data_IF_490236673059
#
_entry.id   IF_490236673059
#
_cell.length_a   1.000
_cell.length_b   1.000
_cell.length_c   1.000
_cell.angle_alpha   90.00
_cell.angle_beta   90.00
_cell.angle_gamma   90.00
#
_symmetry.space_group_name_H-M   'P 1'
#
loop_
_entity.id
_entity.type
_entity.pdbx_description
1 polymer ?
#
# COMPACT_ATOMS: atom_id res chain seq x y z
N UNK A 1 6.30 -32.82 31.62
CA UNK A 1 7.06 -31.99 31.95
C UNK A 1 8.30 -31.66 31.49
N UNK A 2 8.53 -30.38 30.65
CA UNK A 2 7.86 -29.58 30.05
C UNK A 2 7.90 -29.31 28.74
N UNK A 3 7.24 -28.65 28.16
CA UNK A 3 7.20 -27.71 27.13
C UNK A 3 8.26 -27.15 26.73
N UNK A 4 9.13 -26.95 25.60
CA UNK A 4 9.66 -25.63 24.88
C UNK A 4 8.95 -25.98 23.34
N UNK A 5 8.08 -25.23 23.00
CA UNK A 5 8.00 -24.60 21.98
C UNK A 5 9.35 -23.66 21.28
N UNK A 6 9.36 -24.27 19.87
CA UNK A 6 10.15 -23.71 18.94
C UNK A 6 9.51 -22.21 17.82
N UNK A 7 10.07 -21.86 18.12
CA UNK A 7 9.64 -20.65 17.24
C UNK A 7 10.32 -20.33 15.72
N UNK A 8 9.25 -21.07 15.26
CA UNK A 8 9.48 -21.51 13.30
C UNK A 8 9.62 -19.99 12.82
N UNK A 9 10.96 -19.81 12.21
CA UNK A 9 11.41 -18.42 11.50
C UNK A 9 10.87 -18.36 10.58
N UNK A 10 9.61 -17.26 10.25
CA UNK A 10 8.96 -17.12 8.93
C UNK A 10 9.92 -16.93 7.66
N UNK A 11 9.65 -18.13 6.88
CA UNK A 11 10.21 -17.73 5.07
C UNK A 11 9.63 -16.84 4.35
N UNK A 12 10.32 -15.26 4.19
CA UNK A 12 10.21 -14.86 2.89
C UNK A 12 11.15 -13.77 3.25
N UNK A 13 11.83 -13.46 4.64
CA UNK A 13 13.14 -12.88 4.36
C UNK A 13 14.31 -12.84 4.30
N UNK A 14 14.16 -13.23 3.43
CA UNK A 14 15.72 -13.52 3.23
C UNK A 14 16.35 -12.54 3.12
N UNK A 15 17.63 -12.12 3.84
CA UNK A 15 18.41 -11.08 4.33
C UNK A 15 19.55 -11.18 2.79
N UNK A 16 18.95 -10.70 1.15
CA UNK A 16 19.65 -10.77 0.49
C UNK A 16 19.30 -9.69 -0.23
N UNK A 17 20.32 -8.54 -0.51
CA UNK A 17 20.59 -7.20 -0.85
C UNK A 17 20.49 -7.59 -2.25
N UNK A 18 19.92 -8.62 -2.86
CA UNK A 18 19.85 -8.27 -4.37
C UNK A 18 18.47 -7.97 -5.01
N UNK A 19 17.30 -8.18 -4.67
CA UNK A 19 16.18 -7.91 -4.45
C UNK A 19 15.32 -6.73 -5.01
N UNK A 20 16.60 -5.67 -4.71
CA UNK A 20 16.10 -4.43 -4.89
C UNK A 20 16.64 -3.80 -6.48
N UNK A 21 16.82 -4.05 -7.66
CA UNK A 21 16.66 -4.00 -9.06
C UNK A 21 15.71 -4.63 -10.07
N UNK A 22 14.84 -4.36 -9.54
CA UNK A 22 14.01 -3.20 -10.17
C UNK A 22 14.42 -2.15 -11.23
N UNK A 23 14.71 -2.47 -12.32
CA UNK A 23 15.70 -1.49 -13.00
C UNK A 23 15.89 0.13 -12.32
N UNK A 24 17.02 0.65 -12.70
CA UNK A 24 17.50 1.95 -12.23
C UNK A 24 16.53 3.26 -12.54
N UNK A 25 15.59 2.93 -13.13
CA UNK A 25 14.03 4.39 -12.77
C UNK A 25 13.91 3.79 -11.58
N UNK A 26 13.63 3.78 -10.43
CA UNK A 26 12.87 3.67 -8.81
C UNK A 26 10.97 3.65 -9.24
N UNK A 27 10.69 2.29 -8.84
CA UNK A 27 9.12 2.42 -8.58
C UNK A 27 8.58 4.05 -8.04
N UNK A 28 8.18 4.66 -8.56
CA UNK A 28 7.64 5.51 -8.39
C UNK A 28 6.40 5.65 -7.15
N UNK A 29 6.77 5.69 -5.81
CA UNK A 29 5.64 5.51 -4.78
C UNK A 29 4.39 5.38 -5.44
N UNK A 30 3.22 4.86 -4.83
CA UNK A 30 1.83 5.38 -5.21
C UNK A 30 1.18 6.79 -4.93
N UNK A 31 0.42 7.07 -5.58
CA UNK A 31 0.22 8.68 -5.10
C UNK A 31 -0.71 8.52 -4.13
N UNK A 32 -0.71 9.03 -2.95
CA UNK A 32 -1.47 8.59 -1.69
C UNK A 32 -1.81 10.36 -1.31
N UNK A 33 -0.71 11.03 -1.43
CA UNK A 33 -1.02 12.13 -1.11
C UNK A 33 -1.23 12.98 -0.01
N UNK A 34 -1.32 12.07 1.31
CA UNK A 34 -1.87 12.73 2.94
C UNK A 34 -1.53 14.17 2.57
N UNK A 35 -2.01 14.77 3.52
CA UNK A 35 -1.83 16.20 3.80
C UNK A 35 -1.21 16.25 5.45
N UNK A 36 0.37 16.62 5.50
CA UNK A 36 0.57 16.51 6.61
C UNK A 36 1.17 18.11 7.11
N UNK A 37 1.11 18.84 8.30
CA UNK A 37 1.86 19.95 9.21
C UNK A 37 2.97 19.95 9.69
N UNK A 38 4.06 20.89 9.10
CA UNK A 38 5.00 21.36 9.83
C UNK A 38 4.40 21.71 11.10
N UNK A 39 4.98 21.19 12.30
CA UNK A 39 4.33 21.44 13.68
C UNK A 39 5.33 22.34 14.43
N UNK A 40 6.87 22.01 13.95
CA UNK A 40 7.91 22.99 15.02
C UNK A 40 8.72 23.94 14.43
N UNK A 41 8.39 23.75 12.53
CA UNK A 41 9.17 24.99 11.86
C UNK A 41 10.67 24.20 11.44
N UNK A 42 10.59 23.37 11.79
CA UNK A 42 12.31 22.81 10.64
C UNK A 42 12.47 21.92 9.80
N UNK A 43 10.80 21.93 9.12
CA UNK A 43 10.71 21.68 7.45
C UNK A 43 10.37 19.88 8.32
N UNK A 44 9.45 19.21 6.78
CA UNK A 44 8.65 18.26 6.79
C UNK A 44 9.48 16.95 6.83
N UNK A 45 9.73 16.04 8.28
CA UNK A 45 10.72 15.14 8.05
C UNK A 45 9.98 14.20 7.90
N UNK A 46 10.71 12.83 7.38
CA UNK A 46 10.27 11.31 7.53
C UNK A 46 10.96 10.30 7.78
N UNK A 47 10.44 8.69 8.16
CA UNK A 47 10.99 7.73 8.41
C UNK A 47 10.47 6.69 7.02
N UNK A 48 10.87 5.73 7.17
CA UNK A 48 10.67 4.37 6.67
C UNK A 48 10.88 3.05 7.40
N UNK A 49 10.42 1.91 6.64
CA UNK A 49 10.78 0.52 6.96
C UNK A 49 12.31 0.36 6.72
N UNK A 50 13.01 1.39 6.25
CA UNK A 50 14.53 0.91 5.89
C UNK A 50 15.31 1.51 8.12
N UNK A 51 14.50 2.31 8.83
CA UNK A 51 15.24 2.69 9.89
C UNK A 51 15.03 1.72 11.02
N UNK A 52 14.03 0.68 10.79
CA UNK A 52 14.01 -0.24 11.99
C UNK A 52 12.42 -0.94 12.43
N UNK A 53 12.15 0.35 11.91
CA UNK A 53 10.29 0.09 12.83
C UNK A 53 9.04 0.49 11.18
N UNK A 54 8.55 -0.76 11.34
CA UNK A 54 8.28 -0.72 10.22
C UNK A 54 6.84 -0.51 10.61
N UNK A 55 6.25 0.93 10.24
CA UNK A 55 4.85 1.48 9.95
C UNK A 55 4.06 0.73 9.06
N UNK A 56 2.54 0.31 9.77
CA UNK A 56 1.29 -0.55 8.42
C UNK A 56 0.33 0.35 8.59
N UNK A 57 -0.18 1.30 7.56
CA UNK A 57 -1.23 1.93 7.50
C UNK A 57 -1.90 1.30 6.12
N UNK A 58 -3.21 1.67 6.31
CA UNK A 58 -4.30 1.40 5.09
C UNK A 58 -4.33 2.89 4.40
N UNK A 59 -3.17 2.89 3.47
CA UNK A 59 -3.61 4.42 2.98
C UNK A 59 -4.79 4.32 1.66
N UNK A 60 -5.33 3.59 1.28
CA UNK A 60 -6.10 3.10 0.04
C UNK A 60 -7.67 2.94 0.86
N UNK A 61 -7.72 2.40 1.79
CA UNK A 61 -8.79 1.95 2.75
C UNK A 61 -9.11 0.94 1.84
N UNK A 62 -8.64 -0.16 1.72
CA UNK A 62 -9.30 -1.43 0.48
C UNK A 62 -8.86 -2.23 1.71
N UNK A 63 -8.45 -2.11 3.32
CA UNK A 63 -8.86 -3.30 4.02
C UNK A 63 -7.47 -3.74 4.41
N UNK A 64 -6.28 -3.76 4.08
CA UNK A 64 -5.01 -3.63 3.73
C UNK A 64 -4.02 -2.71 4.24
N UNK A 65 -3.03 -3.01 5.57
CA UNK A 65 -2.39 -2.01 5.62
C UNK A 65 -1.14 -2.69 4.88
N UNK A 66 -0.45 -1.40 4.75
CA UNK A 66 1.29 -2.17 3.69
C UNK A 66 2.11 -1.18 4.97
N UNK A 67 3.71 -1.53 4.68
CA UNK A 67 4.51 -1.27 5.06
C UNK A 67 4.66 0.71 3.94
N UNK A 68 4.32 1.37 5.02
CA UNK A 68 4.94 2.90 4.35
C UNK A 68 6.14 3.50 5.51
N UNK A 69 6.19 4.22 4.19
CA UNK A 69 6.93 5.71 4.69
C UNK A 69 6.07 6.45 5.77
N UNK A 70 6.68 7.10 6.55
CA UNK A 70 6.06 7.70 7.94
C UNK A 70 6.85 9.26 8.04
N UNK A 71 5.57 10.20 8.82
CA UNK A 71 6.01 11.32 8.85
C UNK A 71 6.56 10.86 10.16
N UNK A 72 7.46 11.83 11.02
CA UNK A 72 8.47 11.71 12.14
C UNK A 72 7.02 12.03 13.12
N UNK A 73 7.74 12.04 14.72
CA UNK A 73 6.34 12.42 15.71
C UNK A 73 6.28 13.97 15.48
N UNK A 74 7.49 14.47 15.74
CA UNK A 74 7.27 16.33 15.73
C UNK A 74 6.48 17.19 14.86
N UNK A 75 6.34 16.41 13.90
CA UNK A 75 5.11 16.89 12.69
C UNK A 75 3.90 16.18 12.83
N UNK A 76 2.62 16.43 12.01
CA UNK A 76 1.72 15.88 12.32
C UNK A 76 0.83 15.98 10.50
N UNK A 77 -0.33 14.85 10.43
CA UNK A 77 -1.40 14.74 9.67
C UNK A 77 -2.39 15.65 9.68
N UNK A 78 -2.60 15.65 9.09
CA UNK A 78 -4.18 16.69 9.20
C UNK A 78 -5.48 15.53 8.81
N UNK A 79 -6.37 15.51 9.65
CA UNK A 79 -6.97 14.36 9.73
C UNK A 79 -8.48 14.45 9.92
N UNK A 80 -9.22 13.57 9.57
CA UNK A 80 -10.80 13.73 9.69
C UNK A 80 -11.55 12.38 10.34
N UNK A 81 -11.77 12.26 11.36
CA UNK A 81 -12.85 10.69 11.40
C UNK A 81 -14.13 11.19 10.82
N UNK A 82 -14.27 10.50 9.66
CA UNK A 82 -15.59 10.79 8.84
C UNK A 82 -16.25 9.67 9.31
N UNK A 83 -16.16 8.75 9.47
CA UNK A 83 -17.38 7.47 9.89
C UNK A 83 -17.44 7.33 11.37
N UNK A 84 -16.97 8.24 12.20
CA UNK A 84 -17.05 8.65 13.81
C UNK A 84 -16.95 7.75 14.58
N UNK A 85 -15.66 6.94 14.30
CA UNK A 85 -15.26 5.50 14.61
C UNK A 85 -14.59 5.47 15.79
N UNK A 86 -14.18 7.24 16.16
CA UNK A 86 -13.30 7.49 17.18
C UNK A 86 -11.43 7.15 16.78
N UNK A 87 -11.27 6.79 15.88
CA UNK A 87 -9.96 6.52 15.24
C UNK A 87 -9.77 7.26 13.82
N UNK A 88 -8.51 7.06 13.51
CA UNK A 88 -8.17 7.02 12.06
C UNK A 88 -7.17 6.11 11.75
N UNK A 89 -7.85 5.24 10.56
CA UNK A 89 -8.13 3.89 10.58
C UNK A 89 -7.21 3.94 9.25
N UNK A 90 -7.56 4.42 8.20
CA UNK A 90 -7.47 4.35 6.78
C UNK A 90 -7.28 5.93 5.91
N UNK A 91 -6.90 5.83 4.84
CA UNK A 91 -6.16 7.09 4.06
C UNK A 91 -8.02 7.48 3.73
N UNK A 92 -9.13 7.11 4.00
CA UNK A 92 -10.50 7.99 3.58
C UNK A 92 -10.57 8.90 4.36
N UNK A 93 -9.42 9.05 6.27
CA UNK A 93 -9.99 10.00 7.18
C UNK A 93 -8.22 10.87 7.48
N UNK A 94 -7.83 10.60 6.29
CA UNK A 94 -6.87 11.87 5.89
C UNK A 94 -7.17 12.49 4.73
N UNK A 95 -6.26 13.52 4.83
CA UNK A 95 -6.49 14.56 3.36
C UNK A 95 -5.44 14.15 2.15
N UNK A 96 -6.18 13.50 1.27
CA UNK A 96 -5.66 13.25 0.36
C UNK A 96 -5.86 12.74 -1.25
N UNK A 97 -5.83 11.64 -2.07
CA UNK A 97 -6.55 11.30 -3.63
C UNK A 97 -7.42 10.09 -2.71
N UNK A 98 -7.15 9.64 -1.51
CA UNK A 98 -8.08 8.45 -0.97
C UNK A 98 -9.10 9.37 -0.02
N UNK A 99 -9.39 10.50 0.14
CA UNK A 99 -10.56 11.06 0.44
C UNK A 99 -11.44 11.22 -0.38
N UNK A 100 -12.85 11.10 -0.25
CA UNK A 100 -14.08 10.64 -0.86
C UNK A 100 -14.85 12.52 -0.66
N UNK A 101 -14.87 13.05 -1.15
CA UNK A 101 -15.42 14.13 -1.63
C UNK A 101 -16.99 14.61 -1.65
N UNK A 102 -17.90 15.59 -1.17
CA UNK A 102 -18.91 16.07 -1.13
C UNK A 102 -19.97 15.40 -2.47
N UNK A 103 -18.87 15.80 -3.59
CA UNK A 103 -19.37 14.98 -4.88
C UNK A 103 -19.40 13.50 -5.17
N UNK A 104 -18.94 12.60 -4.05
CA UNK A 104 -18.79 11.60 -4.34
C UNK A 104 -17.73 10.78 -5.68
N UNK A 105 -16.81 11.77 -5.75
CA UNK A 105 -15.26 11.36 -6.88
C UNK A 105 -14.58 11.38 -5.48
N UNK A 106 -13.30 10.86 -5.45
CA UNK A 106 -12.22 10.87 -5.02
C UNK A 106 -11.34 12.45 -5.36
N UNK A 107 -10.46 13.03 -4.44
CA UNK A 107 -9.90 14.19 -4.31
C UNK A 107 -8.65 14.05 -5.56
N UNK A 108 -8.68 15.18 -6.16
CA UNK A 108 -7.15 15.06 -6.58
C UNK A 108 -5.76 14.98 -6.07
N UNK A 109 -6.13 15.48 -4.60
CA UNK A 109 -4.57 15.82 -3.94
C UNK A 109 -5.36 16.18 -2.55
N UNK A 110 -4.60 15.66 -1.67
CA UNK A 110 -4.64 16.77 -0.26
C UNK A 110 -5.41 17.88 0.16
N UNK A 111 -4.83 18.86 -0.76
CA UNK A 111 -5.64 20.73 -0.92
C UNK A 111 -6.90 20.60 -1.57
N UNK A 112 -6.88 19.52 -2.50
CA UNK A 112 -8.28 19.38 -3.18
C UNK A 112 -9.04 19.02 -1.87
N UNK A 113 -9.16 17.88 -1.19
CA UNK A 113 -9.81 17.59 -0.48
C UNK A 113 -10.31 18.52 0.78
N UNK A 114 -8.88 19.42 0.98
CA UNK A 114 -9.42 20.66 1.73
C UNK A 114 -10.39 21.60 1.26
N UNK A 115 -10.27 21.64 0.22
CA UNK A 115 -11.41 22.58 -1.13
C UNK A 115 -12.35 22.00 -0.72
N UNK A 116 -12.62 20.82 -0.64
CA UNK A 116 -14.08 19.98 -0.41
C UNK A 116 -14.88 20.82 1.16
N UNK A 117 -14.49 20.61 2.02
CA UNK A 117 -14.33 21.35 3.51
C UNK A 117 -14.17 22.76 3.50
N UNK A 118 -14.24 23.16 2.60
CA UNK A 118 -13.61 24.90 2.99
C UNK A 118 -15.22 25.20 2.16
N UNK A 119 -16.82 25.52 3.29
CA UNK A 119 -18.06 25.85 3.00
C UNK A 119 -17.98 26.70 2.36
N UNK A 120 -17.43 27.96 3.17
CA UNK A 120 -17.95 29.70 2.26
C UNK A 120 -17.03 29.97 1.67
N UNK A 121 -15.80 29.37 0.90
CA UNK A 121 -14.83 29.15 -0.62
C UNK A 121 -14.18 30.71 -0.34
N UNK A 122 -13.79 30.55 0.98
CA UNK A 122 -12.57 31.86 0.65
C UNK A 122 -10.94 31.56 0.71
N UNK A 123 -10.72 30.14 0.86
CA UNK A 123 -9.41 29.76 0.16
C UNK A 123 -8.83 29.33 1.73
N UNK A 124 -9.38 29.09 2.85
CA UNK A 124 -9.13 28.39 4.04
C UNK A 124 -9.81 27.73 4.54
N UNK A 125 -9.15 26.78 5.92
CA UNK A 125 -10.33 26.45 6.68
C UNK A 125 -10.23 27.02 7.86
N UNK A 126 -11.08 27.43 8.62
CA UNK A 126 -10.97 28.15 9.97
C UNK A 126 -12.16 28.21 10.73
N UNK A 127 -12.68 28.43 11.88
CA UNK A 127 -14.02 28.66 12.75
C UNK A 127 -14.86 29.18 11.85
N UNK A 128 -14.99 29.52 10.81
CA UNK A 128 -15.66 29.99 9.94
C UNK A 128 -16.92 28.63 9.54
N UNK A 129 -16.28 27.87 8.97
CA UNK A 129 -16.38 26.24 8.55
C UNK A 129 -16.30 25.53 9.90
N UNK A 130 -17.82 25.20 9.70
CA UNK A 130 -18.38 24.42 11.00
C UNK A 130 -17.20 22.75 10.88
N UNK A 131 -16.57 21.85 9.70
CA UNK A 131 -15.75 21.30 9.93
C UNK A 131 -14.50 21.46 10.68
N UNK A 132 -13.94 22.56 10.96
CA UNK A 132 -12.90 22.59 11.96
C UNK A 132 -12.51 22.06 12.74
N UNK A 133 -13.83 22.32 13.74
CA UNK A 133 -13.51 21.84 15.27
C UNK A 133 -13.71 20.64 15.18
N UNK A 134 -14.20 19.92 14.03
CA UNK A 134 -14.07 18.72 13.94
C UNK A 134 -12.84 17.62 13.13
N UNK A 135 -12.12 18.55 12.84
CA UNK A 135 -10.70 18.81 12.55
C UNK A 135 -9.47 18.36 13.25
N UNK A 136 -8.83 17.44 13.21
CA UNK A 136 -7.62 16.68 14.47
C UNK A 136 -5.56 16.70 13.41
N UNK A 137 -5.39 16.87 14.35
CA UNK A 137 -3.64 16.52 14.28
C UNK A 137 -3.19 15.46 14.95
N UNK A 138 -3.08 14.20 13.85
CA UNK A 138 -2.72 12.77 14.12
C UNK A 138 -0.64 13.22 14.70
N UNK A 139 -0.33 13.21 15.61
CA UNK A 139 1.07 13.05 15.41
C UNK A 139 1.48 11.33 16.79
N UNK A 140 1.96 10.39 15.50
CA UNK A 140 1.85 9.33 15.88
C UNK A 140 3.26 9.35 16.46
N UNK A 141 3.06 9.41 18.00
CA UNK A 141 4.10 9.55 18.89
C UNK A 141 5.10 8.21 19.00
N UNK A 142 4.52 7.48 19.00
CA UNK A 142 5.46 5.76 19.12
C UNK A 142 5.73 4.98 17.74
N UNK A 143 5.27 5.74 16.82
CA UNK A 143 5.44 4.59 15.28
C UNK A 143 4.99 3.68 14.97
N UNK A 144 3.40 3.70 15.49
CA UNK A 144 3.04 2.08 15.35
C UNK A 144 1.68 2.35 14.28
N UNK A 145 1.12 3.05 13.74
CA UNK A 145 0.83 3.30 12.70
C UNK A 145 -0.79 3.35 12.95
N UNK A 146 -1.33 2.91 14.51
CA UNK A 146 -2.33 2.80 15.04
C UNK A 146 -2.96 4.43 16.01
N UNK A 147 -3.74 5.49 15.23
CA UNK A 147 -4.13 6.46 15.93
C UNK A 147 -5.07 6.25 17.19
N UNK A 148 -4.07 6.85 18.35
CA UNK A 148 -4.63 6.86 19.39
C UNK A 148 -5.04 8.22 20.07
N UNK A 149 -6.09 7.91 21.00
CA UNK A 149 -6.43 9.22 21.55
C UNK A 149 -5.33 10.62 22.51
N UNK A 150 -4.51 9.94 22.88
CA UNK A 150 -3.29 10.80 23.35
C UNK A 150 -2.65 11.61 22.25
N UNK A 151 -2.91 10.90 20.84
CA UNK A 151 -2.04 11.34 19.60
C UNK A 151 -2.99 12.37 19.30
N UNK A 152 -3.61 12.17 19.24
CA UNK A 152 -5.28 13.12 18.10
C UNK A 152 -5.28 14.68 19.26
N UNK A 153 -5.38 15.61 18.45
CA UNK A 153 -5.22 16.88 19.37
C UNK A 153 -5.84 17.82 17.93
N UNK A 154 -6.83 18.99 18.64
CA UNK A 154 -7.11 19.74 18.06
C UNK A 154 -6.55 21.03 17.12
N UNK A 155 -7.12 21.60 16.37
CA UNK A 155 -6.00 22.81 15.52
C UNK A 155 -6.38 23.67 16.60
N UNK A 156 -6.98 24.22 17.03
CA UNK A 156 -6.53 25.46 18.53
C UNK A 156 -5.29 24.76 19.76
N UNK A 157 -5.66 23.57 19.80
CA UNK A 157 -4.82 22.89 20.72
C UNK A 157 -3.30 23.38 20.65
N UNK A 158 -3.29 23.19 19.22
CA UNK A 158 -1.78 23.77 18.59
C UNK A 158 -1.62 25.14 18.13
N UNK A 159 -3.10 25.73 18.49
CA UNK A 159 -2.89 27.34 18.50
C UNK A 159 -2.85 27.75 16.85
N UNK A 160 -3.19 26.49 15.78
CA UNK A 160 -3.54 26.54 14.53
C UNK A 160 -4.84 27.35 14.38
N UNK A 161 -4.96 28.29 13.57
CA UNK A 161 -6.11 29.50 13.68
C UNK A 161 -7.46 28.68 11.97
N UNK A 162 -5.90 29.08 11.09
CA UNK A 162 -6.73 28.74 9.75
C UNK A 162 -5.54 28.13 9.01
N UNK A 163 -5.76 26.98 7.95
CA UNK A 163 -5.32 26.17 7.07
C UNK A 163 -5.04 26.77 5.71
N UNK A 164 -4.84 27.23 4.61
CA UNK A 164 -4.72 28.03 3.52
C UNK A 164 -5.33 26.06 2.69
N UNK A 165 -6.04 26.28 1.47
CA UNK A 165 -6.57 24.98 0.77
C UNK A 165 -5.93 25.25 -0.69
N UNK A 166 -4.97 26.35 -0.89
CA UNK A 166 -4.22 26.45 -2.26
C UNK A 166 -3.00 25.91 -1.49
N UNK A 167 -2.53 25.34 -2.70
CA UNK A 167 -1.08 24.82 -3.08
C UNK A 167 0.05 25.04 -4.19
N UNK A 168 1.53 24.97 -3.94
CA UNK A 168 2.15 25.01 -5.67
C UNK A 168 2.78 23.49 -5.18
N UNK A 169 2.49 23.11 -6.42
CA UNK A 169 3.38 21.78 -7.39
C UNK A 169 5.00 22.35 -7.02
N UNK A 170 5.22 21.19 -6.28
CA UNK A 170 6.86 20.86 -6.37
C UNK A 170 6.98 19.68 -6.03
N UNK A 171 8.35 19.47 -5.99
CA UNK A 171 9.21 18.06 -6.19
C UNK A 171 10.27 18.21 -5.38
N UNK A 172 10.60 17.81 -4.26
CA UNK A 172 11.38 17.68 -2.39
C UNK A 172 11.18 15.86 -2.39
N UNK A 173 12.44 15.66 -2.97
CA UNK A 173 12.85 14.17 -2.35
C UNK A 173 12.98 14.24 -0.65
N UNK A 174 12.38 13.35 0.50
CA UNK A 174 12.72 13.73 1.34
C UNK A 174 13.40 12.46 2.07
N UNK A 175 13.74 11.59 1.06
CA UNK A 175 14.41 10.28 1.37
C UNK A 175 14.24 9.15 1.51
N UNK A 176 14.82 7.90 1.21
CA UNK A 176 14.10 6.51 1.46
C UNK A 176 12.93 6.20 0.30
N UNK A 177 12.32 7.46 -0.40
CA UNK A 177 11.16 6.74 -1.44
C UNK A 177 10.67 7.60 -0.82
N UNK A 178 10.36 8.76 -0.41
CA UNK A 178 9.09 9.70 0.36
C UNK A 178 9.29 10.81 -0.39
N UNK A 179 8.50 11.24 -0.87
CA UNK A 179 8.30 12.79 -2.01
C UNK A 179 7.47 13.59 -1.22
N UNK A 180 7.66 15.03 -1.29
CA UNK A 180 6.59 15.82 -0.97
C UNK A 180 6.63 16.47 -2.66
N UNK A 181 5.18 16.57 -2.74
CA UNK A 181 4.71 16.73 -4.02
C UNK A 181 4.07 17.83 -4.13
N UNK A 182 3.06 19.10 -3.12
CA UNK A 182 2.95 20.23 -2.82
C UNK A 182 3.25 21.06 -1.85
N UNK A 183 3.25 22.17 -1.77
CA UNK A 183 3.93 22.62 -0.59
C UNK A 183 2.01 24.30 -0.41
N UNK A 184 1.31 23.84 0.90
CA UNK A 184 0.76 25.32 1.21
C UNK A 184 1.18 25.32 2.36
N UNK A 185 0.06 26.10 3.35
CA UNK A 185 0.47 26.95 4.46
C UNK A 185 -1.01 27.14 5.25
N UNK A 186 -0.04 27.07 6.86
CA UNK A 186 -1.54 27.33 7.53
C UNK A 186 -0.67 28.58 8.50
N UNK A 187 -2.38 29.32 9.19
CA UNK A 187 -1.05 30.43 10.15
C UNK A 187 -1.77 29.66 11.84
N UNK A 188 -0.56 30.41 12.62
CA UNK A 188 -1.01 30.09 14.22
C UNK A 188 -1.63 31.55 14.65
N UNK A 189 -2.24 31.64 15.56
CA UNK A 189 -2.50 32.90 16.37
C UNK A 189 -1.19 33.39 16.99
N UNK A 190 -1.20 34.50 17.27
CA UNK A 190 -0.08 35.71 17.61
C UNK A 190 0.44 35.08 18.97
N UNK A 191 2.04 34.68 19.38
CA UNK A 191 2.39 34.24 20.58
C UNK A 191 3.06 33.17 20.63
N UNK A 192 3.96 32.70 20.08
CA UNK A 192 4.99 31.22 20.12
C UNK A 192 3.67 29.99 20.43
N UNK A 193 4.10 29.30 19.10
CA UNK A 193 4.53 27.62 19.29
C UNK A 193 5.09 27.42 17.84
N UNK A 194 6.63 27.56 17.20
CA UNK A 194 7.33 26.51 16.49
C UNK A 194 8.35 26.78 17.24
N UNK A 195 9.52 25.95 16.81
CA UNK A 195 10.93 25.84 17.40
C UNK A 195 11.80 27.77 17.17
N UNK A 196 11.27 28.31 16.08
CA UNK A 196 11.46 29.24 15.49
C UNK A 196 10.60 30.58 15.64
N UNK A 197 9.50 30.57 16.12
CA UNK A 197 8.36 31.55 16.63
C UNK A 197 7.75 31.70 15.53
N UNK A 198 7.29 31.33 14.22
CA UNK A 198 6.67 31.90 13.52
C UNK A 198 5.54 31.52 13.42
N UNK A 199 4.32 32.61 12.72
CA UNK A 199 2.98 32.93 12.83
C UNK A 199 2.19 31.73 11.55
N UNK A 200 3.41 31.88 10.50
CA UNK A 200 2.85 30.86 9.94
C UNK A 200 3.96 29.48 9.57
N UNK A 201 2.98 28.45 9.35
CA UNK A 201 3.35 27.31 9.30
C UNK A 201 3.40 26.83 7.62
N UNK A 202 4.17 25.60 7.49
CA UNK A 202 4.06 25.17 5.94
C UNK A 202 3.39 23.62 6.26
N UNK A 203 2.45 23.60 5.53
CA UNK A 203 1.90 22.65 5.05
C UNK A 203 2.35 21.79 3.57
N UNK A 204 2.30 20.38 3.79
CA UNK A 204 2.04 19.60 2.53
C UNK A 204 1.81 18.36 2.07
N UNK A 205 1.71 18.11 0.63
CA UNK A 205 1.32 16.92 0.33
C UNK A 205 2.07 15.66 -0.28
N UNK A 206 2.14 14.13 1.01
CA UNK A 206 3.67 13.52 0.55
C UNK A 206 3.24 12.63 -0.08
N UNK A 207 3.76 11.66 -1.07
CA UNK A 207 4.26 10.33 -2.20
C UNK A 207 4.88 9.86 -1.15
N UNK A 208 4.38 9.10 -0.03
CA UNK A 208 5.46 7.93 0.91
C UNK A 208 5.25 6.67 0.20
N UNK A 209 6.78 6.15 0.29
CA UNK A 209 7.24 4.46 0.17
C UNK A 209 5.95 3.80 0.48
N UNK A 210 5.77 2.93 -0.16
CA UNK A 210 4.89 1.65 -0.39
C UNK A 210 5.89 0.38 -0.34
N UNK A 211 5.75 -0.36 0.61
CA UNK A 211 6.20 -1.73 1.08
C UNK A 211 4.96 -3.07 1.08
N UNK A 212 4.63 -3.36 0.11
CA UNK A 212 3.76 -4.32 0.13
C UNK A 212 4.21 -5.84 0.79
N UNK A 213 5.41 -5.73 0.74
CA UNK A 213 5.81 -6.96 1.85
C UNK A 213 5.17 -7.31 3.08
N UNK A 214 5.45 -6.16 4.00
CA UNK A 214 4.75 -5.95 5.22
C UNK A 214 3.54 -6.03 4.69
N UNK A 215 2.51 -6.67 5.82
CA UNK A 215 1.00 -5.94 5.34
C UNK A 215 0.53 -6.79 6.47
N UNK A 216 -0.96 -6.49 6.63
CA UNK A 216 -2.08 -6.94 7.71
C UNK A 216 -3.12 -6.77 6.99
N UNK A 217 -4.04 -7.79 6.53
CA UNK A 217 -5.04 -7.14 6.72
C UNK A 217 -5.87 -7.11 8.29
N UNK A 218 -6.90 -6.05 7.41
CA UNK A 218 -8.27 -5.21 8.85
C UNK A 218 -9.03 -6.51 9.59
N UNK A 219 -9.50 -7.10 8.44
CA UNK A 219 -10.08 -8.38 9.09
C UNK A 219 -9.82 -9.78 9.25
N UNK A 220 -10.47 -11.01 9.72
CA UNK A 220 -9.83 -11.97 10.16
C UNK A 220 -10.86 -13.24 9.20
N UNK A 221 -10.73 -14.02 8.54
CA UNK A 221 -10.93 -15.22 7.87
C UNK A 221 -11.24 -16.02 8.56
N UNK A 222 -12.57 -16.38 9.64
CA UNK A 222 -12.28 -17.25 10.46
C UNK A 222 -12.45 -19.24 9.39
N UNK A 223 -11.84 -19.80 10.39
CA UNK A 223 -10.89 -21.09 10.07
C UNK A 223 -11.63 -21.86 10.16
N UNK A 224 -11.72 -22.96 8.69
CA UNK A 224 -12.63 -24.03 8.85
C UNK A 224 -12.12 -25.35 9.52
N UNK A 225 -12.56 -26.01 9.84
CA UNK A 225 -11.37 -27.12 10.28
C UNK A 225 -10.73 -27.87 9.56
N UNK A 226 -11.02 -28.20 7.94
CA UNK A 226 -9.86 -28.17 6.81
C UNK A 226 -8.43 -27.50 7.43
N UNK A 227 -8.91 -26.16 7.31
CA UNK A 227 -7.87 -25.04 7.59
C UNK A 227 -6.69 -25.25 9.00
N UNK A 228 -7.43 -25.50 9.69
CA UNK A 228 -6.93 -26.36 10.97
C UNK A 228 -5.78 -27.35 11.16
N UNK A 229 -6.73 -28.33 10.56
CA UNK A 229 -5.77 -29.64 10.45
C UNK A 229 -4.55 -29.61 9.22
N UNK A 230 -4.25 -28.89 8.36
CA UNK A 230 -3.32 -28.65 7.32
C UNK A 230 -2.57 -27.75 8.14
N UNK A 231 -0.93 -27.51 7.01
CA UNK A 231 -0.23 -27.03 7.73
C UNK A 231 -0.36 -25.29 7.40
N UNK A 232 0.46 -24.31 8.08
CA UNK A 232 -0.05 -22.84 7.50
C UNK A 232 1.14 -22.62 7.09
N UNK A 233 1.28 -21.27 6.38
CA UNK A 233 2.36 -20.58 5.87
C UNK A 233 2.01 -19.39 5.68
N UNK A 234 2.91 -18.35 5.94
CA UNK A 234 2.23 -16.79 5.45
C UNK A 234 2.42 -16.41 4.51
N UNK A 235 1.49 -15.61 3.71
CA UNK A 235 1.27 -15.04 2.47
C UNK A 235 1.99 -14.19 2.88
N UNK A 236 1.76 -13.30 1.45
CA UNK A 236 2.37 -11.94 0.81
C UNK A 236 1.70 -10.71 0.38
N UNK A 237 1.85 -9.63 0.15
CA UNK A 237 1.25 -8.82 -0.62
C UNK A 237 -0.13 -9.00 -0.41
N UNK A 238 -0.78 -9.56 -1.77
CA UNK A 238 -2.65 -9.79 -1.28
C UNK A 238 -3.15 -11.11 -1.41
N UNK A 239 -2.08 -12.22 -1.18
CA UNK A 239 -2.29 -13.32 -1.06
C UNK A 239 -2.11 -13.21 0.89
N UNK A 240 -3.23 -13.87 1.52
CA UNK A 240 -3.76 -14.24 2.92
C UNK A 240 -2.80 -15.11 3.51
N UNK A 241 -2.50 -15.26 4.58
CA UNK A 241 -2.23 -16.36 5.41
C UNK A 241 -3.00 -17.98 4.63
N UNK A 242 -1.92 -18.95 4.72
CA UNK A 242 -2.32 -20.02 4.06
C UNK A 242 -3.72 -21.14 4.38
N UNK A 243 -3.54 -20.91 5.87
CA UNK A 243 -5.20 -21.08 6.74
C UNK A 243 -6.31 -20.20 6.19
N UNK A 244 -6.21 -18.83 5.95
CA UNK A 244 -7.06 -17.93 5.82
C UNK A 244 -7.52 -17.97 4.20
N UNK A 245 -6.27 -18.41 3.49
CA UNK A 245 -6.60 -18.42 2.35
C UNK A 245 -7.36 -20.20 1.83
N UNK A 246 -7.52 -21.03 2.16
CA UNK A 246 -7.83 -22.54 2.36
C UNK A 246 -9.40 -22.27 3.13
N UNK A 247 -9.33 -21.72 3.93
CA UNK A 247 -10.97 -21.31 4.23
C UNK A 247 -11.99 -20.28 3.07
N UNK A 248 -11.10 -19.65 2.37
CA UNK A 248 -11.82 -19.27 1.48
C UNK A 248 -12.17 -20.31 0.27
N UNK A 249 -10.99 -21.03 -0.12
CA UNK A 249 -11.28 -21.68 -0.79
C UNK A 249 -10.68 -23.52 -0.70
N UNK A 250 -11.60 -23.84 -0.98
CA UNK A 250 -12.22 -26.05 -0.97
C UNK A 250 -10.73 -26.45 -1.74
N UNK A 251 -10.70 -25.34 -3.06
CA UNK A 251 -9.81 -26.36 -4.13
C UNK A 251 -8.07 -26.10 -3.79
N UNK A 252 -8.42 -25.06 -2.68
CA UNK A 252 -7.04 -24.65 -2.25
C UNK A 252 -6.66 -25.78 -1.06
N UNK A 253 -7.63 -26.18 -0.39
CA UNK A 253 -7.48 -27.47 0.63
C UNK A 253 -7.19 -28.49 0.25
N UNK A 254 -7.82 -28.88 -0.26
CA UNK A 254 -8.14 -30.66 -0.97
C UNK A 254 -6.54 -30.34 -1.90
N UNK A 255 -6.15 -29.19 -2.75
CA UNK A 255 -4.55 -29.21 -3.24
C UNK A 255 -3.64 -29.57 -2.28
N UNK A 256 -3.64 -28.49 -0.74
CA UNK A 256 -2.48 -28.72 -0.17
C UNK A 256 -2.67 -29.81 0.78
N UNK A 257 -3.88 -30.49 0.73
CA UNK A 257 -4.23 -31.80 1.51
C UNK A 257 -3.33 -33.19 0.52
N UNK A 258 -3.67 -33.07 -0.73
CA UNK A 258 -2.78 -33.81 -1.50
C UNK A 258 -1.48 -33.85 -1.60
N UNK A 259 -0.99 -32.30 -1.52
CA UNK A 259 0.54 -32.40 -1.26
C UNK A 259 1.34 -32.82 -0.26
N UNK A 260 0.55 -32.42 1.30
CA UNK A 260 1.28 -33.33 2.13
C UNK A 260 1.12 -34.31 2.20
N UNK A 261 0.47 -35.14 1.62
CA UNK A 261 0.09 -36.98 1.18
C UNK A 261 1.63 -37.31 0.42
N UNK A 262 2.11 -36.76 -0.39
CA UNK A 262 3.26 -36.89 -1.30
C UNK A 262 4.14 -37.59 -0.49
N UNK A 263 4.95 -38.81 -0.56
CA UNK A 263 5.75 -39.64 0.00
C UNK A 263 7.17 -39.44 -0.79
N UNK A 264 6.54 -38.72 -1.69
CA UNK A 264 8.54 -38.27 -2.33
C UNK A 264 8.86 -36.77 -2.63
N UNK A 265 9.84 -36.23 -2.58
CA UNK A 265 9.96 -35.17 -2.83
C UNK A 265 9.78 -34.79 -4.01
N UNK A 266 10.27 -35.47 -5.26
CA UNK A 266 9.75 -35.38 -6.86
C UNK A 266 8.30 -35.26 -6.87
N UNK A 267 7.41 -35.86 -6.20
CA UNK A 267 6.15 -35.86 -6.12
C UNK A 267 5.58 -34.43 -5.50
N UNK A 268 6.15 -34.09 -4.26
CA UNK A 268 5.43 -32.84 -4.29
C UNK A 268 6.11 -31.56 -4.54
N UNK A 269 7.14 -31.74 -5.28
CA UNK A 269 7.82 -30.34 -6.11
C UNK A 269 6.96 -30.38 -7.51
N UNK A 270 6.35 -31.52 -7.96
CA UNK A 270 5.58 -31.56 -9.00
C UNK A 270 4.51 -31.11 -8.56
N UNK A 271 3.75 -30.71 -7.65
CA UNK A 271 2.49 -30.39 -7.12
C UNK A 271 2.63 -28.55 -6.50
N UNK A 272 3.99 -28.52 -6.66
CA UNK A 272 3.67 -27.01 -6.12
C UNK A 272 3.44 -25.32 -7.29
N UNK A 273 3.37 -26.01 -8.65
CA UNK A 273 3.04 -24.97 -9.64
C UNK A 273 1.63 -24.59 -9.03
N UNK A 274 1.07 -25.82 -9.14
CA UNK A 274 -0.63 -25.91 -9.11
C UNK A 274 -1.40 -25.36 -7.83
N UNK A 275 -0.14 -25.34 -6.69
CA UNK A 275 -0.35 -24.97 -4.92
C UNK A 275 -0.30 -23.71 -5.33
N UNK A 276 0.45 -23.02 -5.39
CA UNK A 276 1.29 -21.70 -5.89
C UNK A 276 0.11 -20.95 -6.53
N UNK A 277 -0.47 -21.34 -7.71
CA UNK A 277 -1.53 -20.75 -8.46
C UNK A 277 -2.65 -20.80 -7.67
N UNK A 278 -3.19 -22.07 -7.25
CA UNK A 278 -4.77 -21.79 -6.13
C UNK A 278 -4.49 -21.02 -4.94
N UNK A 279 -3.39 -20.57 -4.66
CA UNK A 279 -3.19 -20.05 -2.96
C UNK A 279 -3.29 -18.14 -3.77
N UNK A 280 -2.27 -17.99 -4.58
CA UNK A 280 -2.95 -16.52 -5.67
C UNK A 280 -4.05 -16.53 -6.02
N UNK A 281 -4.86 -17.45 -6.72
CA UNK A 281 -5.91 -17.24 -6.76
C UNK A 281 -7.31 -17.18 -5.77
N UNK A 282 -6.88 -17.14 -4.66
CA UNK A 282 -7.56 -16.75 -3.41
C UNK A 282 -7.68 -14.86 -3.18
N UNK A 283 -6.67 -14.64 -3.52
CA UNK A 283 -6.26 -13.08 -3.54
C UNK A 283 -7.76 -12.11 -4.25
N UNK A 284 -8.05 -11.36 -3.32
CA UNK A 284 -8.67 -10.30 -3.66
C UNK A 284 -8.30 -9.37 -5.63
N UNK A 285 -7.30 -9.33 -5.14
CA UNK A 285 -6.38 -8.23 -6.16
C UNK A 285 -6.30 -9.37 -7.97
N UNK A 286 -6.86 -9.01 -8.63
CA UNK A 286 -6.69 -9.58 -9.92
C UNK A 286 -5.12 -9.67 -10.73
N UNK A 287 -4.58 -10.44 -11.05
CA UNK A 287 -3.53 -9.98 -11.94
C UNK A 287 -3.37 -8.93 -12.81
N UNK A 288 -2.73 -8.24 -13.60
CA UNK A 288 -3.11 -7.60 -15.03
C UNK A 288 -3.24 -7.99 -16.20
N UNK A 289 -3.37 -9.33 -16.63
CA UNK A 289 -3.80 -9.98 -17.39
C UNK A 289 -5.38 -10.01 -17.52
N UNK A 290 -5.73 -10.89 -16.03
CA UNK A 290 -6.81 -11.23 -15.46
C UNK A 290 -7.85 -9.87 -15.48
N UNK A 291 -7.47 -8.72 -15.07
CA UNK A 291 -8.16 -7.42 -15.13
C UNK A 291 -8.20 -6.97 -16.74
N UNK A 292 -7.48 -7.04 -17.57
CA UNK A 292 -7.73 -6.83 -18.80
C UNK A 292 -8.52 -7.61 -19.77
N UNK A 293 -8.83 -8.99 -19.09
CA UNK A 293 -9.40 -9.47 -19.82
C UNK A 293 -10.89 -9.63 -19.36
N UNK A 294 -11.11 -9.46 -18.09
CA UNK A 294 -12.44 -9.17 -17.75
C UNK A 294 -12.88 -7.79 -18.65
N UNK A 295 -12.15 -7.11 -18.35
CA UNK A 295 -12.62 -5.86 -19.13
C UNK A 295 -12.06 -5.37 -20.85
N UNK A 296 -12.06 -6.68 -21.50
CA UNK A 296 -11.94 -6.80 -23.07
C UNK A 296 -13.30 -6.00 -23.80
N UNK A 297 -14.54 -6.46 -23.03
CA UNK A 297 -15.70 -5.87 -24.49
C UNK A 297 -16.29 -4.19 -23.80
N UNK A 298 -15.11 -3.62 -22.82
CA UNK A 298 -14.97 -2.48 -22.95
C UNK A 298 -13.69 -2.00 -23.56
N UNK A 299 -12.84 -2.55 -24.38
CA UNK A 299 -11.76 -1.94 -25.27
C UNK A 299 -10.88 -2.10 -24.89
N UNK A 300 -10.56 -2.20 -23.40
CA UNK A 300 -9.05 -2.10 -23.20
C UNK A 300 -8.75 -4.23 -22.97
N UNK A 301 -7.25 -3.42 -23.96
CA UNK A 301 -6.71 -4.20 -24.25
C UNK A 301 -5.06 -4.95 -23.99
N UNK A 302 -4.50 -5.29 -23.45
CA UNK A 302 -3.73 -5.83 -22.99
C UNK A 302 -2.44 -6.30 -23.91
N UNK A 303 -1.23 -5.45 -23.67
CA UNK A 303 0.19 -6.26 -25.13
C UNK A 303 1.38 -5.95 -24.01
N UNK A 304 1.63 -7.54 -23.74
CA UNK A 304 3.14 -7.96 -23.80
C UNK A 304 4.26 -7.59 -24.26
N UNK A 305 5.09 -6.82 -24.18
CA UNK A 305 6.20 -6.57 -25.05
C UNK A 305 7.45 -7.71 -24.40
N UNK A 306 7.59 -8.94 -24.18
CA UNK A 306 8.60 -9.46 -23.25
C UNK A 306 9.97 -10.31 -24.34
N UNK A 307 11.02 -9.38 -23.70
CA UNK A 307 12.25 -9.61 -23.99
C UNK A 307 12.79 -11.28 -24.49
N UNK A 308 13.08 -11.87 -25.80
CA UNK A 308 13.38 -13.17 -25.61
C UNK A 308 12.22 -14.00 -25.61
N UNK A 309 10.45 -13.43 -25.42
CA UNK A 309 9.86 -14.78 -26.04
C UNK A 309 8.79 -13.76 -26.65
N UNK A 310 8.51 -15.40 -27.84
CA UNK A 310 7.48 -14.47 -28.76
C UNK A 310 5.91 -15.21 -28.14
N UNK A 311 5.53 -14.10 -28.66
CA UNK A 311 3.98 -13.79 -28.12
C UNK A 311 3.25 -15.23 -28.54
N UNK A 312 2.30 -16.03 -28.61
CA UNK A 312 1.52 -17.26 -28.60
C UNK A 312 2.26 -18.46 -28.39
N UNK A 313 3.64 -18.35 -27.93
CA UNK A 313 4.57 -19.36 -27.46
C UNK A 313 4.20 -20.38 -26.15
N UNK A 314 4.42 -21.33 -25.79
CA UNK A 314 4.01 -21.55 -24.17
C UNK A 314 4.94 -21.16 -23.29
N UNK A 315 6.36 -21.23 -23.79
CA UNK A 315 7.40 -20.39 -22.81
C UNK A 315 6.74 -18.39 -22.26
N UNK A 316 6.43 -18.25 -23.56
CA UNK A 316 5.62 -16.61 -23.19
C UNK A 316 4.04 -17.10 -22.08
N UNK A 317 3.74 -17.64 -22.68
CA UNK A 317 1.94 -18.53 -21.85
C UNK A 317 2.78 -19.13 -20.46
N UNK A 318 3.24 -20.31 -20.38
CA UNK A 318 3.88 -19.56 -18.85
C UNK A 318 4.87 -19.09 -17.94
N UNK A 319 5.70 -17.80 -18.97
CA UNK A 319 6.19 -16.93 -18.31
C UNK A 319 4.58 -15.90 -17.84
N UNK A 320 3.77 -16.05 -18.88
CA UNK A 320 2.78 -14.23 -18.25
C UNK A 320 1.70 -14.87 -17.43
N UNK A 321 1.35 -16.75 -16.88
CA UNK A 321 0.71 -17.14 -15.79
C UNK A 321 2.03 -17.22 -14.48
N UNK A 322 3.22 -17.36 -14.90
CA UNK A 322 4.19 -17.21 -13.72
C UNK A 322 4.04 -15.09 -12.81
N UNK A 323 4.08 -14.37 -14.24
CA UNK A 323 3.79 -13.08 -13.47
C UNK A 323 2.36 -12.47 -12.97
N UNK A 324 1.50 -13.07 -13.49
CA UNK A 324 -0.08 -13.10 -12.82
C UNK A 324 -0.29 -13.50 -11.53
N UNK A 325 0.74 -14.88 -11.01
CA UNK A 325 0.76 -15.09 -9.75
C UNK A 325 1.46 -14.13 -8.90
N UNK A 326 3.17 -14.05 -9.07
CA UNK A 326 4.01 -13.06 -8.66
C UNK A 326 3.34 -11.22 -8.16
N UNK A 327 2.45 -10.98 -9.43
CA UNK A 327 1.67 -10.00 -9.18
C UNK A 327 0.63 -10.28 -7.88
N UNK A 328 0.28 -10.87 -7.82
CA UNK A 328 -0.77 -11.20 -5.84
C UNK A 328 -0.01 -11.47 -4.80
N UNK A 329 1.02 -11.84 -5.06
CA UNK A 329 2.11 -12.15 -3.92
C UNK A 329 3.52 -11.06 -3.48
N UNK A 330 3.40 -10.05 -4.69
CA UNK A 330 3.92 -9.11 -4.48
C UNK A 330 2.29 -7.98 -4.29
N UNK A 331 1.82 -7.92 -4.71
CA UNK A 331 0.24 -6.87 -4.10
C UNK A 331 0.28 -5.66 -4.76
N UNK A 332 0.92 -5.90 -6.47
CA UNK A 332 0.65 -4.73 -7.25
C UNK A 332 0.83 -5.59 -8.82
N UNK A 333 0.51 -5.10 -9.52
CA UNK A 333 1.00 -5.09 -11.03
C UNK A 333 2.15 -4.65 -11.54
N UNK A 334 2.73 -5.61 -12.43
CA UNK A 334 3.94 -5.18 -13.70
C UNK A 334 3.20 -4.23 -14.90
N UNK A 335 2.12 -3.12 -14.84
CA UNK A 335 1.54 -2.61 -15.32
C UNK A 335 2.19 -1.61 -16.07
N UNK A 336 3.15 -0.94 -15.50
CA UNK A 336 3.74 0.33 -16.15
C UNK A 336 4.30 0.28 -17.28
N UNK A 337 4.99 0.64 -18.59
CA UNK A 337 4.77 1.06 -19.65
C UNK A 337 6.72 0.23 -20.04
N UNK A 338 7.08 0.46 -18.98
CA UNK A 338 8.72 -0.14 -18.49
C UNK A 338 8.56 -1.31 -17.33
N UNK A 339 7.73 -2.15 -16.84
CA UNK A 339 7.30 -3.07 -16.05
C UNK A 339 7.57 -2.18 -14.23
N UNK A 340 7.11 -0.86 -14.47
CA UNK A 340 6.93 -0.01 -12.99
C UNK A 340 5.38 -0.91 -12.22
N UNK A 341 5.96 -0.76 -11.08
CA UNK A 341 4.58 -1.00 -10.02
C UNK A 341 3.50 -0.40 -10.84
N UNK A 342 1.80 -1.05 -10.65
CA UNK A 342 0.99 -0.29 -10.73
C UNK A 342 0.25 -0.73 -9.47
N UNK A 343 -0.55 0.22 -9.02
CA UNK A 343 -1.22 -0.37 -8.09
C UNK A 343 -3.00 0.01 -8.10
N UNK A 344 -2.95 0.97 -9.00
CA UNK A 344 -4.24 1.33 -9.35
C UNK A 344 -4.79 0.12 -10.58
N UNK A 345 -6.31 -0.09 -10.41
CA UNK A 345 -6.65 -1.60 -11.22
C UNK A 345 -6.67 -0.53 -12.74
N UNK A 346 -6.92 -1.57 -13.58
CA UNK A 346 -7.41 -1.25 -14.68
C UNK A 346 -8.91 -0.96 -14.68
N UNK A 347 -9.10 0.11 -15.39
CA UNK A 347 -11.08 0.29 -15.57
C UNK A 347 -11.53 0.55 -16.92
N UNK A 348 -12.21 0.20 -17.37
CA UNK A 348 -13.62 0.73 -18.72
C UNK A 348 -12.91 1.68 -19.25
N UNK A 349 -11.92 2.83 -19.07
CA UNK A 349 -11.41 3.60 -19.97
C UNK A 349 -9.74 3.24 -19.89
N UNK A 350 -9.32 2.51 -19.61
CA UNK A 350 -7.84 2.35 -19.37
C UNK A 350 -7.13 2.49 -20.99
N UNK A 351 -8.33 2.00 -22.01
CA UNK A 351 -7.77 1.80 -23.51
C UNK A 351 -6.35 0.80 -23.68
N UNK A 352 -5.43 1.10 -24.43
CA UNK A 352 -4.72 0.19 -24.99
C UNK A 352 -3.71 0.24 -24.02
N UNK A 353 -3.03 -0.70 -22.98
CA UNK A 353 -2.08 -0.98 -21.99
C UNK A 353 -0.89 -1.93 -22.62
N UNK A 354 0.12 -1.19 -22.94
CA UNK A 354 1.41 -1.73 -23.17
C UNK A 354 2.59 -1.60 -22.42
N UNK A 355 3.16 -3.19 -22.16
CA UNK A 355 3.69 -3.40 -20.59
C UNK A 355 4.89 -4.03 -21.30
N UNK A 356 6.04 -3.24 -21.67
CA UNK A 356 7.64 -3.97 -21.72
C UNK A 356 8.20 -4.37 -20.60
N UNK A 357 8.68 -5.44 -20.85
CA UNK A 357 9.83 -6.09 -19.85
C UNK A 357 11.07 -6.36 -20.43
N UNK A 358 12.23 -6.28 -20.04
CA UNK A 358 13.58 -6.25 -20.32
C UNK A 358 13.94 -8.10 -19.45
N UNK A 359 15.36 -8.06 -20.56
CA UNK A 359 15.53 -9.92 -20.05
C UNK A 359 15.90 -9.40 -18.44
N UNK A 360 16.45 -8.59 -18.19
CA UNK A 360 16.46 -8.70 -16.32
C UNK A 360 15.64 -9.14 -15.72
N UNK A 361 14.27 -7.87 -16.20
CA UNK A 361 13.01 -7.93 -15.01
C UNK A 361 12.57 -9.39 -15.27
N UNK A 362 12.31 -10.29 -16.52
CA UNK A 362 11.36 -11.38 -16.99
C UNK A 362 12.49 -12.36 -16.30
N UNK A 363 13.98 -12.46 -16.30
CA UNK A 363 14.53 -13.37 -15.49
C UNK A 363 14.26 -13.13 -13.39
N UNK A 364 14.28 -11.71 -13.58
CA UNK A 364 14.08 -11.66 -11.54
C UNK A 364 12.52 -11.70 -11.41
N UNK A 365 11.23 -11.57 -12.42
CA UNK A 365 10.16 -12.23 -11.85
C UNK A 365 10.54 -13.92 -12.24
N UNK A 366 10.93 -14.45 -12.95
CA UNK A 366 11.13 -15.98 -12.83
C UNK A 366 11.68 -16.86 -11.47
N UNK A 367 12.67 -15.77 -11.01
CA UNK A 367 13.65 -16.28 -10.24
C UNK A 367 12.85 -15.95 -8.93
N UNK A 368 11.98 -14.90 -8.68
CA UNK A 368 10.83 -14.73 -7.85
C UNK A 368 9.76 -15.74 -6.94
N UNK A 369 9.30 -15.88 -8.35
CA UNK A 369 8.24 -17.69 -8.74
C UNK A 369 9.17 -18.59 -8.47
N UNK A 370 10.28 -18.92 -8.58
CA UNK A 370 11.12 -19.96 -8.56
C UNK A 370 11.39 -19.99 -7.15
N UNK A 371 11.99 -19.05 -6.33
CA UNK A 371 12.11 -18.76 -5.03
C UNK A 371 11.45 -19.25 -3.95
N UNK A 372 9.91 -18.67 -4.42
CA UNK A 372 8.62 -18.82 -3.74
C UNK A 372 8.52 -20.28 -3.82
N UNK A 373 8.22 -21.45 -4.91
CA UNK A 373 8.52 -22.85 -4.82
C UNK A 373 9.42 -23.21 -3.82
N UNK A 374 10.49 -22.63 -3.59
CA UNK A 374 11.22 -23.78 -2.51
C UNK A 374 11.56 -23.14 -1.24
N UNK A 375 10.96 -22.29 -0.90
CA UNK A 375 10.15 -21.70 0.28
C UNK A 375 9.05 -22.32 1.36
N UNK A 376 8.07 -23.32 0.23
CA UNK A 376 6.91 -23.68 0.43
C UNK A 376 7.32 -25.22 0.79
N UNK A 377 8.33 -25.91 0.21
CA UNK A 377 8.66 -27.04 0.58
C UNK A 377 9.87 -27.14 1.70
#
# INVERSE_FOLDING_TARGET
>A
MGSSGGTGGGAAGGTGGGGGSSGAGGTTPPRRDPLVLDLDGDGIETTTTRDGTVILFDHDGDGVKTGTGWVKPDDGWLVLDRNGNGAIDSGRELFGVDTLKSNGQFATDGFDALRDVDADKDGKIDASDSVFANLRIWRDLNQDGISQTNELTTLSANNIVSIGVNSTAVRTDLGNGNVQTAAGTFNRSNGTTGATGETNGAAANLDLLVNTFYRQFTDHIPLTDSAKALPTLRGSGRARDLNEAISLSNDLGNWVQTYTQQTSRQAQIGQLDGFIEKWADTADMKSLKAQADALAASGVKLTYNLAGLTAGTAAYDDFVRKLGIVERFIGFTYGGANGQARFTPLDATSGGVTVTLAAEQIASIALAYDRFKTDIY
#
